data_IF_657606564962
#
_entry.id   IF_657606564962
#
_cell.length_a   1.000
_cell.length_b   1.000
_cell.length_c   1.000
_cell.angle_alpha   90.00
_cell.angle_beta   90.00
_cell.angle_gamma   90.00
#
_symmetry.space_group_name_H-M   'P 1'
#
loop_
_entity.id
_entity.type
_entity.pdbx_description
1 polymer ?
#
# COMPACT_ATOMS: atom_id res chain seq x y z
N UNK A 1 -11.64 16.12 6.16
CA UNK A 1 -11.02 14.97 5.01
C UNK A 1 -9.31 14.83 4.89
N UNK A 2 -8.90 13.31 5.78
CA UNK A 2 -7.73 13.70 6.37
C UNK A 2 -6.75 13.22 4.50
N UNK A 3 -7.49 12.88 3.75
CA UNK A 3 -6.83 12.98 2.31
C UNK A 3 -6.82 14.29 1.78
N UNK A 4 -7.59 15.01 1.74
CA UNK A 4 -7.24 16.34 1.52
C UNK A 4 -6.17 17.37 2.18
N UNK A 5 -6.14 17.01 3.71
CA UNK A 5 -5.05 17.25 4.75
C UNK A 5 -3.76 16.89 3.82
N UNK A 6 -3.51 15.92 3.57
CA UNK A 6 -2.35 15.25 2.73
C UNK A 6 -2.35 15.56 1.50
N UNK A 7 -2.92 16.12 1.05
CA UNK A 7 -2.96 16.82 -0.93
C UNK A 7 -1.93 17.94 -0.05
N UNK A 8 -2.74 19.13 0.97
CA UNK A 8 -2.26 20.32 0.75
C UNK A 8 -0.57 20.17 1.67
N UNK A 9 -0.52 19.08 2.26
CA UNK A 9 0.82 19.17 3.12
C UNK A 9 1.90 19.18 1.69
N UNK A 10 1.58 17.98 1.26
CA UNK A 10 1.95 17.93 -0.28
C UNK A 10 2.54 18.89 -1.23
N UNK A 11 1.60 19.71 -1.45
CA UNK A 11 2.03 20.83 -1.65
C UNK A 11 2.86 21.97 -0.91
N UNK A 12 2.35 22.07 0.13
CA UNK A 12 3.25 23.01 0.87
C UNK A 12 5.15 22.72 1.22
N UNK A 13 4.99 21.20 0.73
CA UNK A 13 6.21 20.24 0.80
C UNK A 13 7.04 20.20 -0.27
N UNK A 14 6.39 20.50 -1.77
CA UNK A 14 7.08 20.30 -2.79
C UNK A 14 7.23 18.23 -3.38
N UNK A 15 6.40 17.66 -2.60
CA UNK A 15 6.51 16.42 -2.54
C UNK A 15 5.35 16.36 -4.21
N UNK A 16 6.30 15.71 -5.05
CA UNK A 16 5.73 14.81 -6.65
C UNK A 16 5.29 13.92 -6.23
N UNK A 17 4.48 13.49 -7.54
CA UNK A 17 3.74 11.97 -7.45
C UNK A 17 4.93 11.29 -7.82
N UNK A 18 6.53 11.23 -8.18
CA UNK A 18 7.04 10.13 -8.29
C UNK A 18 7.50 10.15 -6.93
N UNK A 19 7.69 10.94 -5.95
CA UNK A 19 8.25 10.82 -4.63
C UNK A 19 7.47 10.03 -3.93
N UNK A 20 5.74 9.86 -4.20
CA UNK A 20 4.84 9.29 -3.49
C UNK A 20 5.06 7.78 -3.86
N UNK A 21 5.39 7.75 -5.36
CA UNK A 21 5.36 6.61 -5.85
C UNK A 21 6.10 5.61 -5.04
N UNK A 22 7.49 6.18 -5.24
CA UNK A 22 9.35 5.71 -5.14
C UNK A 22 8.65 5.44 -3.05
N UNK A 23 8.34 5.94 -2.55
CA UNK A 23 7.79 5.88 -1.57
C UNK A 23 6.96 4.15 -0.82
N UNK A 24 5.99 4.68 -2.02
CA UNK A 24 4.86 3.38 -1.90
C UNK A 24 5.02 2.23 -2.30
N UNK A 25 6.33 2.27 -3.13
CA UNK A 25 7.26 1.11 -3.49
C UNK A 25 7.61 0.47 -2.77
N UNK A 26 8.62 1.46 -1.89
CA UNK A 26 9.74 0.87 -1.09
C UNK A 26 8.92 0.34 0.50
N UNK A 27 7.61 0.97 0.70
CA UNK A 27 7.16 0.37 1.42
C UNK A 27 6.69 -1.28 1.49
N UNK A 28 6.15 -0.89 0.42
CA UNK A 28 5.69 -2.53 -0.40
C UNK A 28 7.07 -3.35 -0.07
N UNK A 29 8.16 -3.31 -0.58
CA UNK A 29 9.22 -4.16 -0.54
C UNK A 29 9.53 -4.17 0.81
N UNK A 30 9.81 -3.58 1.67
CA UNK A 30 10.16 -3.36 2.76
C UNK A 30 9.32 -4.59 3.69
N UNK A 31 7.76 -4.58 3.12
CA UNK A 31 6.93 -5.01 4.35
C UNK A 31 7.06 -6.63 3.81
N UNK A 32 6.91 -6.71 2.31
CA UNK A 32 7.36 -8.26 1.89
C UNK A 32 8.29 -8.59 2.34
N UNK A 33 9.45 -8.25 1.95
CA UNK A 33 10.87 -8.52 2.58
C UNK A 33 10.67 -9.12 4.18
N UNK A 34 10.00 -8.28 4.88
CA UNK A 34 10.05 -8.64 6.35
C UNK A 34 8.81 -9.91 6.66
N UNK A 35 8.12 -9.97 5.82
CA UNK A 35 7.01 -10.85 5.83
C UNK A 35 7.76 -12.08 5.42
N UNK A 36 8.74 -12.53 4.24
CA UNK A 36 9.66 -13.60 4.15
C UNK A 36 10.78 -13.58 4.71
N UNK A 37 10.80 -12.79 5.62
CA UNK A 37 11.89 -13.22 6.25
C UNK A 37 11.43 -13.54 8.07
N UNK A 38 10.41 -13.75 8.39
CA UNK A 38 9.69 -14.02 9.34
C UNK A 38 9.69 -13.31 10.44
N UNK A 39 9.49 -11.99 10.39
CA UNK A 39 9.82 -11.13 11.20
C UNK A 39 8.51 -10.38 11.76
N UNK A 40 7.60 -11.18 11.41
CA UNK A 40 6.10 -10.61 12.47
C UNK A 40 5.55 -12.12 12.61
N UNK A 41 6.48 -13.13 12.31
CA UNK A 41 5.82 -14.30 12.82
C UNK A 41 5.21 -14.55 14.39
N UNK A 42 5.83 -13.59 14.97
CA UNK A 42 5.71 -14.00 16.47
C UNK A 42 4.35 -12.93 16.64
N UNK A 43 3.73 -11.90 15.97
CA UNK A 43 2.65 -10.83 15.77
C UNK A 43 1.62 -11.58 14.89
N UNK A 44 1.56 -12.28 14.09
CA UNK A 44 0.55 -12.62 13.09
C UNK A 44 0.28 -14.36 13.90
N UNK A 45 -1.21 -14.13 13.65
CA UNK A 45 -2.08 -15.39 14.04
C UNK A 45 -3.17 -15.83 13.21
N UNK A 46 -2.84 -16.94 13.15
CA UNK A 46 -3.72 -17.70 11.89
C UNK A 46 -5.18 -18.02 12.51
N UNK A 47 -6.18 -17.55 11.76
CA UNK A 47 -7.61 -17.23 12.03
C UNK A 47 -8.37 -18.15 10.67
N UNK A 48 -8.85 -18.89 11.24
CA UNK A 48 -9.81 -19.81 9.78
C UNK A 48 -10.77 -18.48 9.37
N UNK A 49 -10.70 -18.23 7.97
CA UNK A 49 -11.78 -17.44 7.45
C UNK A 49 -12.27 -18.35 5.91
N UNK A 50 -12.53 -18.08 5.31
CA UNK A 50 -12.85 -17.97 3.90
C UNK A 50 -12.21 -17.31 2.62
N UNK A 51 -12.50 -18.15 1.55
CA UNK A 51 -11.15 -17.46 0.37
C UNK A 51 -12.73 -16.60 -0.75
N UNK A 52 -11.86 -16.62 -1.56
CA UNK A 52 -13.09 -15.79 -2.87
C UNK A 52 -14.05 -17.24 -3.09
N UNK A 53 -13.92 -17.90 -2.99
CA UNK A 53 -14.72 -18.84 -3.95
C UNK A 53 -15.22 -19.57 -2.37
N UNK A 54 -15.50 -19.05 -1.25
CA UNK A 54 -16.08 -19.47 -0.51
C UNK A 54 -15.51 -20.78 0.39
N UNK A 55 -14.14 -21.46 0.32
CA UNK A 55 -13.85 -22.44 0.56
C UNK A 55 -12.78 -21.96 2.41
N UNK A 56 -13.06 -22.76 3.02
CA UNK A 56 -12.36 -22.68 4.31
C UNK A 56 -10.86 -22.26 4.15
N UNK A 57 -10.13 -21.69 4.55
CA UNK A 57 -9.22 -21.67 4.23
C UNK A 57 -8.40 -21.06 6.08
N UNK A 58 -7.42 -21.29 6.60
CA UNK A 58 -6.57 -20.40 7.41
C UNK A 58 -5.61 -19.25 6.91
N UNK A 59 -6.15 -17.78 7.52
CA UNK A 59 -5.52 -16.68 7.04
C UNK A 59 -4.27 -16.86 8.55
N UNK A 60 -3.00 -16.05 7.89
CA UNK A 60 -2.07 -16.33 8.29
C UNK A 60 -1.10 -15.10 7.74
N UNK A 61 -1.57 -14.73 6.53
CA UNK A 61 -0.64 -13.42 5.64
C UNK A 61 -0.92 -11.93 5.24
N UNK A 62 -0.54 -11.11 5.71
CA UNK A 62 -1.27 -9.96 5.84
C UNK A 62 -1.47 -9.66 3.57
N UNK A 63 -2.95 -9.73 3.36
CA UNK A 63 -3.09 -9.61 2.25
C UNK A 63 -2.47 -8.38 1.35
N UNK A 64 -2.43 -7.10 2.33
CA UNK A 64 -2.49 -5.88 1.89
C UNK A 64 -0.94 -5.48 1.32
N UNK A 65 -0.25 -6.23 1.74
CA UNK A 65 1.04 -5.97 0.86
C UNK A 65 0.82 -6.70 -0.78
N UNK A 66 1.71 -5.32 -1.45
CA UNK A 66 1.43 -5.80 -2.92
C UNK A 66 2.64 -6.34 -3.40
N UNK A 67 3.20 -7.58 -2.99
CA UNK A 67 4.80 -7.73 -3.57
C UNK A 67 5.57 -7.50 -4.87
N UNK A 68 4.40 -7.11 -6.22
CA UNK A 68 4.45 -7.02 -7.21
C UNK A 68 4.58 -5.42 -7.51
N UNK A 69 4.86 -4.89 -6.85
CA UNK A 69 4.34 -3.53 -6.25
C UNK A 69 5.97 -2.69 -7.30
N UNK A 70 5.55 -2.02 -8.03
CA UNK A 70 6.49 -1.03 -8.75
C UNK A 70 6.22 0.45 -8.96
N UNK A 71 7.10 1.35 -9.97
CA UNK A 71 6.79 2.50 -9.93
C UNK A 71 5.77 2.63 -11.36
N UNK A 72 6.39 1.75 -12.20
CA UNK A 72 4.65 1.90 -13.35
C UNK A 72 3.56 1.46 -12.73
N UNK A 73 3.65 0.51 -12.11
CA UNK A 73 2.02 0.18 -11.80
C UNK A 73 1.41 1.50 -10.65
N UNK A 74 2.17 1.96 -10.79
CA UNK A 74 1.92 3.26 -9.25
C UNK A 74 1.74 4.50 -10.11
N UNK A 75 2.16 4.28 -11.11
CA UNK A 75 2.06 6.06 -12.20
C UNK A 75 0.74 6.14 -12.80
N UNK A 76 0.18 4.70 -13.41
CA UNK A 76 -1.20 4.27 -14.38
C UNK A 76 -2.32 4.62 -13.20
N UNK A 77 -2.02 4.79 -11.35
CA UNK A 77 -3.15 5.35 -10.66
C UNK A 77 -3.63 6.19 -10.79
N UNK A 78 -5.21 6.61 -10.69
CA UNK A 78 -5.62 8.06 -10.84
C UNK A 78 -5.40 8.56 -9.68
N UNK A 79 -5.51 9.62 -9.54
CA UNK A 79 -5.15 10.71 -8.00
C UNK A 79 -6.77 10.74 -7.70
N UNK A 80 -6.88 10.50 -6.45
CA UNK A 80 -8.17 10.22 -5.32
C UNK A 80 -9.02 11.30 -5.84
N UNK A 81 -8.02 12.74 -5.42
CA UNK A 81 -9.25 14.15 -5.07
C UNK A 81 -8.97 15.34 -6.15
N UNK A 82 -8.21 15.23 -6.77
CA UNK A 82 -8.16 16.15 -7.60
C UNK A 82 -7.06 15.45 -8.81
N UNK A 83 -7.33 15.58 -10.12
CA UNK A 83 -6.69 14.87 -10.75
C UNK A 83 -5.43 15.72 -11.05
N UNK A 84 -5.18 17.15 -10.76
CA UNK A 84 -4.04 18.03 -11.02
C UNK A 84 -3.18 17.53 -9.60
N UNK A 85 -3.35 16.81 -8.95
CA UNK A 85 -2.65 16.25 -7.23
C UNK A 85 -2.23 15.20 -7.48
N UNK A 86 -1.72 14.81 -6.69
CA UNK A 86 -0.43 13.47 -6.66
C UNK A 86 -1.23 12.30 -6.04
N UNK A 87 -1.81 12.19 -4.82
CA UNK A 87 -2.30 11.35 -4.07
C UNK A 87 -3.04 10.33 -4.59
N UNK A 88 -3.35 8.98 -4.72
CA UNK A 88 -4.01 8.16 -5.33
C UNK A 88 -4.47 7.02 -4.01
N UNK A 89 -5.46 6.46 -4.45
CA UNK A 89 -5.76 5.24 -3.58
C UNK A 89 -4.80 4.14 -2.36
N UNK A 90 -3.34 4.30 -3.99
CA UNK A 90 -2.74 3.03 -2.41
C UNK A 90 -1.41 3.96 -1.79
N UNK A 91 -1.88 5.19 -1.93
CA UNK A 91 -1.21 6.37 -1.22
C UNK A 91 -1.97 5.93 0.70
N UNK A 92 -3.06 6.07 0.39
CA UNK A 92 -3.95 6.29 1.41
C UNK A 92 -4.40 5.27 2.44
#
# INVERSE_FOLDING_TARGET
MMGLTAEMLGRMNGITREMQDAFGVESHRRAWAATQEGRFANEIIGVEGHNADGFKVLCEIDEVIRPDANLESFASLRPVFDPSKALSLIHI
#
